data_IF_134381026267
#
_entry.id   IF_134381026267
#
_cell.length_a   1.000
_cell.length_b   1.000
_cell.length_c   1.000
_cell.angle_alpha   90.00
_cell.angle_beta   90.00
_cell.angle_gamma   90.00
#
_symmetry.space_group_name_H-M   'P 1'
#
loop_
_entity.id
_entity.type
_entity.pdbx_description
1 polymer ?
#
# COMPACT_ATOMS: atom_id res chain seq x y z
N UNK A 1 47.10 24.44 51.75
CA UNK A 1 47.06 25.11 49.67
C UNK A 1 47.79 25.02 49.05
N UNK A 2 47.57 24.22 48.39
CA UNK A 2 48.44 23.87 47.26
C UNK A 2 47.69 22.39 46.69
N UNK A 3 46.66 22.85 45.47
CA UNK A 3 46.11 21.53 44.63
C UNK A 3 44.99 22.34 43.60
N UNK A 4 45.15 23.83 43.46
CA UNK A 4 44.47 24.15 42.52
C UNK A 4 44.91 24.98 41.50
N UNK A 5 46.14 25.10 41.25
CA UNK A 5 46.85 26.11 40.28
C UNK A 5 46.99 23.93 39.33
N UNK A 6 47.32 23.17 39.35
CA UNK A 6 47.76 22.37 38.28
C UNK A 6 46.50 21.78 37.60
N UNK A 7 45.36 22.49 37.92
CA UNK A 7 44.07 21.81 37.04
C UNK A 7 43.73 22.95 35.95
N UNK A 8 44.48 23.87 35.20
CA UNK A 8 44.09 25.23 34.97
C UNK A 8 45.07 25.28 33.57
N UNK A 9 46.15 24.73 33.72
CA UNK A 9 47.14 24.30 32.80
C UNK A 9 47.04 23.60 31.17
N UNK A 10 45.87 22.58 31.38
CA UNK A 10 45.42 21.94 30.11
C UNK A 10 44.37 22.07 29.12
N UNK A 11 44.31 23.38 29.23
CA UNK A 11 43.15 24.23 28.54
C UNK A 11 43.25 25.48 27.50
N UNK A 12 44.80 25.78 27.76
CA UNK A 12 45.17 26.66 26.92
C UNK A 12 45.61 25.66 25.23
N UNK A 13 44.50 25.97 24.42
CA UNK A 13 44.58 25.02 23.12
C UNK A 13 46.02 25.96 22.30
N UNK A 14 47.13 25.79 21.72
CA UNK A 14 48.25 26.70 21.33
C UNK A 14 47.58 26.74 19.97
N UNK A 15 47.70 28.38 20.02
CA UNK A 15 47.24 29.24 19.04
C UNK A 15 47.31 28.50 17.79
N UNK A 16 48.37 28.14 17.32
CA UNK A 16 48.74 26.93 15.94
C UNK A 16 47.57 25.82 16.31
N UNK A 17 47.61 25.03 16.69
CA UNK A 17 46.43 24.00 16.91
C UNK A 17 45.22 24.07 16.46
N UNK A 18 44.68 25.52 16.81
CA UNK A 18 43.55 25.95 17.06
C UNK A 18 43.52 26.77 15.74
N UNK A 19 44.29 27.02 14.99
CA UNK A 19 44.42 27.70 13.27
C UNK A 19 44.21 26.33 12.91
N UNK A 20 44.67 25.18 12.91
CA UNK A 20 44.88 24.17 12.35
C UNK A 20 43.45 23.21 12.26
N UNK A 21 42.94 23.31 13.57
CA UNK A 21 41.38 22.63 13.72
C UNK A 21 40.68 23.44 12.63
N UNK A 22 40.57 24.81 12.60
CA UNK A 22 39.70 25.85 11.64
C UNK A 22 40.00 25.63 10.34
N UNK A 23 41.39 25.21 9.45
CA UNK A 23 41.52 24.68 8.17
C UNK A 23 41.08 24.19 8.25
N UNK A 24 40.64 22.88 8.69
CA UNK A 24 40.34 20.95 8.97
C UNK A 24 38.99 21.59 8.76
N UNK A 25 37.97 22.11 9.55
CA UNK A 25 36.43 22.47 9.40
C UNK A 25 36.22 23.14 8.15
N UNK A 26 37.19 24.20 8.01
CA UNK A 26 36.62 24.56 6.48
C UNK A 26 36.61 23.93 5.31
N UNK A 27 38.03 22.93 5.07
CA UNK A 27 38.48 21.74 4.73
C UNK A 27 36.92 21.16 4.38
N UNK A 28 36.82 20.36 5.56
CA UNK A 28 35.55 19.26 5.71
C UNK A 28 33.97 20.09 5.32
N UNK A 29 34.02 21.48 5.45
CA UNK A 29 32.51 22.29 4.97
C UNK A 29 32.77 22.26 3.27
N UNK A 30 34.03 22.58 3.05
CA UNK A 30 33.67 22.47 1.94
C UNK A 30 33.48 21.21 0.84
N UNK A 31 34.41 20.43 1.12
CA UNK A 31 33.69 18.66 1.43
C UNK A 31 32.50 18.24 1.37
N UNK A 32 31.61 18.08 2.25
CA UNK A 32 30.28 18.57 2.16
C UNK A 32 29.59 19.26 1.15
N UNK A 33 30.03 20.37 1.03
CA UNK A 33 29.15 21.42 0.05
C UNK A 33 29.62 20.89 -1.17
N UNK A 34 30.24 20.29 -1.68
CA UNK A 34 30.98 19.20 -3.24
C UNK A 34 29.70 17.88 -2.72
N UNK A 35 29.81 17.24 -2.19
CA UNK A 35 28.65 15.90 -1.64
C UNK A 35 27.37 16.51 -1.93
N UNK A 36 27.07 17.59 -1.40
CA UNK A 36 25.31 18.34 -1.28
C UNK A 36 25.49 19.12 -2.97
N UNK A 37 26.27 19.11 -3.40
CA UNK A 37 26.53 19.82 -5.07
C UNK A 37 26.26 18.19 -6.02
N UNK A 38 26.99 17.68 -5.67
CA UNK A 38 27.15 16.16 -6.39
C UNK A 38 25.68 15.50 -6.43
N UNK A 39 25.17 15.72 -5.20
CA UNK A 39 23.52 15.05 -5.05
C UNK A 39 23.16 15.62 -5.96
N UNK A 40 22.93 16.79 -6.07
CA UNK A 40 22.42 17.45 -7.49
C UNK A 40 22.20 16.82 -8.91
N UNK A 41 22.87 15.86 -9.14
CA UNK A 41 22.85 15.33 -10.15
C UNK A 41 21.55 14.80 -10.52
N UNK A 42 21.53 15.43 -11.60
CA UNK A 42 20.17 15.27 -12.68
C UNK A 42 18.91 14.08 -12.10
N UNK A 43 18.38 14.10 -10.65
CA UNK A 43 17.73 13.27 -10.65
C UNK A 43 16.56 12.95 -11.70
N UNK A 44 16.92 11.63 -12.50
CA UNK A 44 15.91 11.35 -12.97
C UNK A 44 14.42 11.98 -13.03
N UNK A 45 13.82 11.85 -14.18
CA UNK A 45 12.22 12.51 -13.57
C UNK A 45 11.66 11.77 -13.22
N UNK A 46 11.59 12.39 -11.83
CA UNK A 46 10.60 11.27 -10.55
C UNK A 46 9.70 11.17 -11.42
N UNK A 47 8.92 10.28 -11.39
CA UNK A 47 7.24 10.28 -11.51
C UNK A 47 6.39 10.91 -10.92
N UNK A 48 5.62 11.84 -11.27
CA UNK A 48 4.93 13.21 -11.28
C UNK A 48 4.11 12.24 -9.75
N UNK A 49 3.57 11.07 -9.89
CA UNK A 49 2.46 10.31 -9.05
C UNK A 49 3.72 10.31 -7.63
N UNK A 50 4.74 9.73 -7.48
CA UNK A 50 5.29 9.86 -6.50
C UNK A 50 6.07 10.93 -6.07
N UNK A 51 5.99 11.82 -6.41
CA UNK A 51 6.88 13.41 -6.09
C UNK A 51 6.04 13.44 -4.57
N UNK A 52 6.84 13.94 -3.66
CA UNK A 52 6.44 14.80 -2.68
C UNK A 52 6.32 16.05 -2.49
N UNK A 53 7.03 16.84 -3.94
CA UNK A 53 6.56 17.98 -4.25
C UNK A 53 4.98 18.12 -4.74
N UNK A 54 4.41 17.41 -4.67
CA UNK A 54 3.32 17.29 -5.02
C UNK A 54 2.29 17.08 -3.95
N UNK A 55 2.66 16.46 -2.95
CA UNK A 55 1.85 16.80 -1.59
C UNK A 55 1.12 18.18 -0.80
N UNK A 56 0.03 17.38 -0.98
CA UNK A 56 -0.98 18.59 -0.63
C UNK A 56 -2.03 18.00 0.73
N UNK A 57 -2.55 18.44 1.60
CA UNK A 57 -3.66 18.36 2.26
C UNK A 57 -5.24 18.92 1.93
N UNK A 58 -5.18 19.87 0.92
CA UNK A 58 -6.67 20.81 0.37
C UNK A 58 -7.03 20.18 -0.93
N UNK A 59 -7.94 19.08 -1.17
CA UNK A 59 -8.57 18.96 -2.12
C UNK A 59 -8.15 20.16 -3.70
N UNK A 60 -8.98 21.10 -3.16
CA UNK A 60 -9.32 22.04 -4.65
C UNK A 60 -8.36 23.20 -3.84
N UNK A 61 -7.68 23.72 -5.36
CA UNK A 61 -8.21 23.48 -6.76
C UNK A 61 -8.21 22.11 -6.92
N UNK A 62 -8.28 21.67 -8.03
CA UNK A 62 -8.46 19.92 -8.22
C UNK A 62 -6.91 20.83 -9.02
N UNK A 63 -5.91 19.47 -9.14
CA UNK A 63 -4.89 19.98 -10.15
C UNK A 63 -5.04 18.48 -11.10
N UNK A 64 -5.29 17.59 -10.62
CA UNK A 64 -5.41 16.45 -11.53
C UNK A 64 -7.14 16.32 -11.84
N UNK A 65 -7.49 17.10 -13.08
CA UNK A 65 -8.90 16.94 -13.52
C UNK A 65 -9.20 15.38 -14.13
N UNK A 66 -8.36 15.13 -14.86
CA UNK A 66 -8.74 13.63 -14.95
C UNK A 66 -8.86 12.67 -14.46
N UNK A 67 -7.96 12.19 -13.02
CA UNK A 67 -8.35 11.64 -12.04
C UNK A 67 -9.13 11.82 -11.11
N UNK A 68 -9.51 13.16 -10.66
CA UNK A 68 -10.60 13.90 -9.99
C UNK A 68 -11.58 12.83 -11.00
N UNK A 69 -12.08 13.23 -12.38
CA UNK A 69 -13.17 12.54 -13.11
C UNK A 69 -13.43 11.00 -12.88
N UNK A 70 -12.15 10.66 -13.10
CA UNK A 70 -12.38 8.75 -12.22
C UNK A 70 -12.84 8.47 -10.92
N UNK A 71 -12.79 9.37 -10.12
CA UNK A 71 -12.72 9.51 -8.50
C UNK A 71 -14.24 9.27 -8.29
N UNK A 72 -15.10 10.58 -8.86
CA UNK A 72 -16.22 10.91 -9.45
C UNK A 72 -17.18 9.81 -10.06
N UNK A 73 -16.82 9.16 -11.11
CA UNK A 73 -17.13 8.39 -11.56
C UNK A 73 -17.39 6.87 -10.98
N UNK A 74 -16.64 6.76 -10.40
CA UNK A 74 -16.36 5.51 -9.27
C UNK A 74 -17.24 5.41 -8.51
N UNK A 75 -17.34 6.57 -7.64
CA UNK A 75 -18.23 7.12 -6.49
C UNK A 75 -19.64 7.38 -7.38
N UNK A 76 -19.79 7.53 -7.91
CA UNK A 76 -21.33 7.53 -8.81
C UNK A 76 -21.95 6.42 -8.68
N UNK A 77 -20.91 5.19 -9.30
CA UNK A 77 -21.33 3.51 -9.69
C UNK A 77 -21.76 2.60 -8.15
N UNK A 78 -21.26 3.67 -6.73
CA UNK A 78 -21.42 3.02 -5.42
C UNK A 78 -22.46 1.64 -5.32
N UNK A 79 -22.62 0.82 -4.88
CA UNK A 79 -23.20 0.04 -4.14
C UNK A 79 -22.99 -0.61 -3.18
N UNK A 80 -23.80 -1.27 -2.14
CA UNK A 80 -23.80 -2.01 -1.07
C UNK A 80 -23.85 -3.80 -1.49
N UNK A 81 -24.07 -4.38 -0.15
CA UNK A 81 -23.92 -5.70 -0.54
C UNK A 81 -25.36 -6.31 -0.39
N UNK A 82 -25.88 -5.74 0.46
CA UNK A 82 -27.40 -5.51 1.15
C UNK A 82 -28.29 -5.21 -0.59
N UNK A 83 -27.54 -4.68 -1.24
CA UNK A 83 -28.76 -4.11 -2.28
C UNK A 83 -28.69 -6.06 -3.64
N UNK A 84 -27.80 -6.58 -3.14
CA UNK A 84 -27.91 -7.89 -3.99
C UNK A 84 -29.25 -8.71 -3.19
N UNK A 85 -30.57 -9.25 -3.67
CA UNK A 85 -31.02 -10.38 -3.55
C UNK A 85 -30.62 -11.92 -4.30
N UNK A 86 -30.28 -12.49 -3.11
CA UNK A 86 -29.94 -13.93 -3.61
C UNK A 86 -31.10 -15.02 -2.71
N UNK A 87 -32.25 -14.11 -3.16
CA UNK A 87 -32.96 -15.37 -2.58
C UNK A 87 -33.68 -16.06 -3.78
N UNK A 88 -33.35 -15.97 -4.91
CA UNK A 88 -34.10 -17.17 -6.10
C UNK A 88 -32.65 -17.44 -6.28
N UNK A 89 -31.20 -17.39 -5.97
CA UNK A 89 -29.78 -18.30 -6.51
C UNK A 89 -29.96 -19.55 -5.77
N UNK A 90 -30.12 -19.36 -4.45
CA UNK A 90 -29.73 -20.48 -4.47
C UNK A 90 -30.60 -22.25 -4.67
N UNK A 91 -31.92 -22.06 -4.91
CA UNK A 91 -32.58 -22.99 -6.39
C UNK A 91 -32.02 -22.79 -7.26
N UNK A 92 -31.06 -21.62 -8.15
CA UNK A 92 -30.57 -22.37 -9.81
C UNK A 92 -29.77 -22.64 -9.55
N UNK A 93 -28.79 -22.47 -8.36
CA UNK A 93 -27.34 -22.95 -7.80
C UNK A 93 -27.74 -24.72 -7.85
N UNK A 94 -28.90 -24.97 -6.92
CA UNK A 94 -28.91 -26.24 -6.48
C UNK A 94 -29.54 -27.24 -7.89
N UNK A 95 -30.66 -26.39 -8.67
CA UNK A 95 -31.34 -27.38 -9.33
C UNK A 95 -31.11 -27.47 -10.52
N UNK A 96 -30.20 -26.13 -11.00
CA UNK A 96 -30.63 -25.67 -12.78
C UNK A 96 -28.52 -25.89 -12.52
N UNK A 97 -28.01 -25.84 -11.91
CA UNK A 97 -26.45 -25.95 -12.10
C UNK A 97 -26.23 -27.79 -12.01
N UNK A 98 -25.27 -28.45 -12.85
CA UNK A 98 -24.54 -29.50 -12.40
C UNK A 98 -23.32 -29.45 -11.92
N UNK A 99 -22.95 -30.60 -11.37
CA UNK A 99 -21.86 -30.57 -10.08
C UNK A 99 -20.40 -30.24 -10.72
N UNK A 100 -20.04 -30.11 -11.89
CA UNK A 100 -19.15 -28.87 -12.46
C UNK A 100 -19.21 -27.84 -12.37
N UNK A 101 -20.28 -27.06 -13.02
CA UNK A 101 -20.47 -26.07 -13.35
C UNK A 101 -20.47 -25.17 -11.10
N UNK A 102 -21.40 -25.72 -10.37
CA UNK A 102 -21.05 -25.57 -8.78
C UNK A 102 -19.67 -26.19 -8.65
N UNK A 103 -18.79 -26.75 -8.68
CA UNK A 103 -17.65 -26.73 -8.45
C UNK A 103 -16.80 -25.56 -8.74
N UNK A 104 -16.94 -25.36 -10.10
CA UNK A 104 -16.31 -24.08 -10.87
C UNK A 104 -16.91 -22.90 -10.09
N UNK A 105 -17.97 -22.66 -9.91
CA UNK A 105 -18.42 -21.13 -9.11
C UNK A 105 -17.89 -21.08 -7.92
N UNK A 106 -17.86 -22.20 -7.03
CA UNK A 106 -17.50 -22.14 -5.84
C UNK A 106 -16.08 -21.86 -5.30
N UNK A 107 -15.07 -22.54 -6.32
CA UNK A 107 -13.70 -22.10 -6.62
C UNK A 107 -13.35 -20.77 -6.65
N UNK A 108 -14.35 -20.51 -8.14
CA UNK A 108 -14.26 -18.90 -8.56
C UNK A 108 -14.51 -18.00 -7.28
N UNK A 109 -15.18 -17.74 -6.41
CA UNK A 109 -15.82 -17.22 -5.30
C UNK A 109 -14.84 -17.08 -4.08
N UNK A 110 -14.30 -18.44 -3.80
CA UNK A 110 -13.31 -19.11 -2.90
C UNK A 110 -11.71 -18.04 -3.52
N UNK A 111 -11.78 -17.62 -4.57
CA UNK A 111 -10.34 -17.53 -5.26
C UNK A 111 -10.81 -15.65 -4.93
N UNK A 112 -11.72 -15.05 -5.63
CA UNK A 112 -12.02 -13.82 -5.55
C UNK A 112 -11.92 -13.51 -3.61
N UNK A 113 -12.86 -14.00 -3.08
CA UNK A 113 -12.63 -13.90 -1.51
C UNK A 113 -11.67 -13.86 -0.99
N UNK A 114 -10.69 -14.33 -1.33
CA UNK A 114 -9.48 -14.36 -0.95
C UNK A 114 -8.38 -12.99 -1.31
N UNK A 115 -8.53 -13.41 -2.76
CA UNK A 115 -7.65 -12.17 -3.66
C UNK A 115 -7.85 -10.70 -2.94
N UNK A 116 -9.36 -10.46 -2.84
CA UNK A 116 -9.80 -9.19 -2.37
C UNK A 116 -9.02 -8.69 -1.02
N UNK A 117 -8.72 -9.75 0.02
CA UNK A 117 -7.48 -9.09 0.99
C UNK A 117 -6.40 -8.90 0.57
N UNK A 118 -6.01 -9.65 -0.06
CA UNK A 118 -4.29 -9.17 -0.37
C UNK A 118 -4.45 -7.80 -1.70
N UNK A 119 -5.15 -7.75 -2.95
CA UNK A 119 -5.16 -6.42 -2.72
C UNK A 119 -5.68 -5.16 -1.65
N UNK A 120 -6.72 -4.85 -0.78
CA UNK A 120 -6.77 -3.54 0.25
C UNK A 120 -5.77 -4.17 0.43
N UNK A 121 -4.68 -5.21 1.19
CA UNK A 121 -3.08 -4.81 1.67
C UNK A 121 -2.20 -3.89 0.79
N UNK A 122 -2.59 -4.22 -0.13
CA UNK A 122 -2.10 -3.66 -1.68
C UNK A 122 -2.22 -2.19 -1.61
N UNK A 123 -3.33 -1.82 -1.34
CA UNK A 123 -3.67 -0.61 -1.74
C UNK A 123 -3.30 0.40 -0.60
N UNK A 124 -3.17 -0.41 0.76
CA UNK A 124 -3.10 0.55 1.92
C UNK A 124 -1.66 0.46 2.02
N UNK A 125 -0.87 -0.62 1.52
CA UNK A 125 0.49 -0.92 2.00
C UNK A 125 1.58 -0.25 1.10
N UNK A 126 0.88 0.02 -0.19
CA UNK A 126 1.78 0.68 -1.37
C UNK A 126 1.48 1.57 -1.73
N UNK A 127 -0.18 1.57 -2.88
CA UNK A 127 -0.32 2.60 -3.88
C UNK A 127 -0.78 4.41 -2.68
N UNK A 128 -1.79 3.69 -1.24
CA UNK A 128 -1.67 5.05 -0.61
C UNK A 128 -0.48 5.43 -0.20
N UNK A 129 0.61 4.45 0.07
CA UNK A 129 1.92 5.55 0.76
C UNK A 129 2.75 5.77 -0.37
N UNK A 130 2.72 5.59 -1.23
CA UNK A 130 3.74 5.65 -2.90
C UNK A 130 3.60 6.49 -3.24
N UNK A 131 1.80 6.85 -3.93
CA UNK A 131 1.46 8.15 -4.58
C UNK A 131 1.15 9.04 -3.95
N UNK A 132 1.33 9.75 -4.41
CA UNK A 132 1.93 11.65 -3.71
C UNK A 132 0.17 12.22 -4.08
N UNK A 133 -0.07 12.50 -5.11
CA UNK A 133 -1.38 13.19 -5.63
C UNK A 133 -2.51 12.69 -5.58
N UNK A 134 -3.05 14.04 -4.55
CA UNK A 134 -4.23 14.04 -3.69
C UNK A 134 -5.16 13.58 -4.60
N UNK A 135 -5.83 13.79 -5.49
CA UNK A 135 -6.54 12.97 -6.36
C UNK A 135 -6.13 11.70 -6.75
N UNK A 136 -5.39 11.21 -7.00
CA UNK A 136 -4.89 9.63 -6.64
C UNK A 136 -5.47 8.92 -5.27
N UNK A 137 -5.25 9.70 -4.35
CA UNK A 137 -5.17 8.93 -2.86
C UNK A 137 -6.62 9.07 -2.89
N UNK A 138 -7.77 10.49 -3.08
CA UNK A 138 -9.13 9.90 -2.53
C UNK A 138 -9.51 8.84 -3.66
N UNK A 139 -9.25 8.51 -4.81
CA UNK A 139 -9.33 7.61 -5.97
C UNK A 139 -9.48 5.75 -5.10
N UNK A 140 -8.37 6.03 -4.68
CA UNK A 140 -8.12 4.24 -3.55
C UNK A 140 -8.13 4.78 -2.73
N UNK A 141 -8.38 5.52 -2.01
CA UNK A 141 -9.19 5.49 -0.43
C UNK A 141 -10.59 5.15 -0.81
N UNK A 142 -11.39 5.26 -2.11
CA UNK A 142 -12.87 4.72 -2.39
C UNK A 142 -12.54 3.47 -2.73
N UNK A 143 -11.54 2.97 -3.35
CA UNK A 143 -11.42 1.76 -3.76
C UNK A 143 -11.24 0.57 -2.85
N UNK A 144 -10.57 1.05 -1.73
CA UNK A 144 -10.34 0.61 -0.48
C UNK A 144 -12.29 0.19 0.41
N UNK A 145 -12.49 1.44 -0.10
CA UNK A 145 -14.22 0.98 0.35
C UNK A 145 -14.97 -0.44 -0.58
N UNK A 146 -14.74 0.00 -1.25
CA UNK A 146 -15.34 -1.10 -2.42
C UNK A 146 -15.00 -2.51 -2.46
N UNK A 147 -13.63 -2.79 -2.15
CA UNK A 147 -13.20 -3.89 -1.88
C UNK A 147 -13.44 -4.54 -0.60
N UNK A 148 -13.63 -3.42 0.14
CA UNK A 148 -14.14 -4.03 1.45
C UNK A 148 -16.10 -4.98 1.22
N UNK A 149 -16.51 -3.95 0.45
CA UNK A 149 -18.18 -4.68 -0.36
C UNK A 149 -17.98 -5.18 -0.85
N UNK A 150 -17.03 -5.93 -1.88
CA UNK A 150 -16.84 -6.87 -2.70
C UNK A 150 -16.07 -8.20 -1.80
N UNK A 151 -15.07 -7.92 -1.02
CA UNK A 151 -15.02 -9.09 0.04
C UNK A 151 -16.41 -10.03 1.18
N UNK A 152 -16.89 -8.80 1.62
CA UNK A 152 -18.40 -9.17 2.32
C UNK A 152 -18.90 -9.60 1.22
N UNK A 153 -19.16 -9.20 -0.08
CA UNK A 153 -20.03 -9.94 -0.86
C UNK A 153 -19.95 -11.43 -1.29
N UNK A 154 -18.35 -12.06 -2.02
CA UNK A 154 -18.14 -12.86 -2.03
C UNK A 154 -18.08 -14.01 -0.82
N UNK A 155 -18.17 -13.21 0.18
CA UNK A 155 -18.25 -13.99 1.82
C UNK A 155 -19.41 -13.91 1.59
N UNK A 156 -20.59 -14.00 1.59
CA UNK A 156 -22.28 -14.12 1.72
C UNK A 156 -22.28 -14.81 0.69
N UNK A 157 -21.92 -14.72 -0.88
CA UNK A 157 -22.15 -15.63 -1.76
C UNK A 157 -21.52 -17.03 -1.10
N UNK A 158 -20.59 -17.43 -0.78
CA UNK A 158 -20.40 -18.62 -0.28
C UNK A 158 -21.27 -19.33 1.19
N UNK A 159 -21.33 -18.25 1.74
CA UNK A 159 -22.48 -18.87 2.85
C UNK A 159 -23.77 -18.67 2.17
N UNK A 160 -24.16 -18.32 1.50
CA UNK A 160 -25.59 -18.79 0.85
C UNK A 160 -25.70 -20.06 -0.02
N UNK A 161 -24.50 -20.01 -1.28
CA UNK A 161 -24.63 -21.57 -1.57
C UNK A 161 -23.90 -22.13 -1.27
N UNK A 162 -22.96 -22.27 -0.32
CA UNK A 162 -22.34 -23.58 0.45
C UNK A 162 -22.76 -23.95 1.51
N UNK A 163 -23.27 -25.36 2.10
CA UNK A 163 -23.89 -25.72 2.95
C UNK A 163 -23.38 -26.66 3.96
N UNK A 164 -22.38 -27.26 3.32
CA UNK A 164 -21.57 -28.21 3.36
C UNK A 164 -20.39 -27.13 4.49
N UNK A 165 -20.59 -27.54 6.30
CA UNK A 165 -19.47 -26.60 6.88
C UNK A 165 -17.85 -27.14 6.43
N UNK A 166 -17.70 -28.10 6.32
CA UNK A 166 -15.79 -28.29 6.38
C UNK A 166 -15.66 -27.79 4.89
N UNK A 167 -16.92 -27.80 3.58
CA UNK A 167 -16.26 -27.17 2.26
C UNK A 167 -16.46 -25.92 2.77
N UNK A 168 -17.43 -25.37 3.28
CA UNK A 168 -17.36 -23.92 3.60
C UNK A 168 -15.80 -23.19 3.94
N UNK A 169 -15.26 -24.11 5.52
CA UNK A 169 -14.25 -23.66 5.70
C UNK A 169 -12.74 -24.16 4.86
N UNK A 170 -13.23 -24.80 4.25
CA UNK A 170 -11.51 -24.77 2.67
C UNK A 170 -11.86 -23.89 1.79
N UNK A 171 -13.55 -23.59 2.07
CA UNK A 171 -13.33 -22.12 0.86
C UNK A 171 -12.98 -20.76 1.17
N UNK A 172 -13.07 -20.70 2.49
CA UNK A 172 -12.70 -19.59 3.23
C UNK A 172 -11.19 -19.35 3.19
N UNK A 173 -10.71 -20.45 3.27
CA UNK A 173 -9.17 -20.45 3.60
C UNK A 173 -8.36 -20.67 2.38
N UNK A 174 -9.20 -20.58 1.31
CA UNK A 174 -8.71 -20.64 0.29
C UNK A 174 -7.17 -20.74 -0.39
N UNK A 175 -6.70 -19.59 0.35
CA UNK A 175 -4.88 -19.55 0.27
C UNK A 175 -4.32 -20.61 1.02
N UNK A 176 -4.52 -21.10 1.35
CA UNK A 176 -4.18 -22.66 2.32
C UNK A 176 -4.56 -23.99 1.98
N UNK A 177 -5.78 -24.09 1.39
CA UNK A 177 -6.51 -25.11 1.12
C UNK A 177 -6.41 -25.72 -0.56
N UNK A 178 -6.09 -24.58 -1.57
CA UNK A 178 -6.31 -24.31 -2.94
C UNK A 178 -5.01 -24.00 -3.78
N UNK A 179 -3.83 -24.83 -3.65
CA UNK A 179 -2.90 -24.45 -4.12
C UNK A 179 -2.52 -23.54 -5.67
N UNK A 180 -3.57 -23.43 -6.37
CA UNK A 180 -3.80 -22.64 -7.53
C UNK A 180 -4.03 -21.12 -6.94
N UNK A 181 -4.84 -20.98 -6.23
CA UNK A 181 -4.85 -19.82 -5.00
C UNK A 181 -3.84 -19.26 -4.23
N UNK A 182 -3.03 -20.35 -3.62
CA UNK A 182 -1.73 -20.29 -2.93
C UNK A 182 -0.87 -19.32 -3.64
N UNK A 183 -0.47 -20.39 -4.85
CA UNK A 183 0.75 -19.60 -5.71
C UNK A 183 0.03 -18.06 -6.32
N UNK A 184 -0.66 -17.98 -6.36
CA UNK A 184 -1.45 -16.55 -6.87
C UNK A 184 -0.68 -15.64 -5.44
N UNK A 185 -1.03 -15.69 -4.66
CA UNK A 185 -1.21 -15.03 -2.94
C UNK A 185 -0.18 -14.81 -3.07
N UNK A 186 1.45 -16.22 -2.50
CA UNK A 186 2.54 -16.01 -2.78
C UNK A 186 3.09 -15.18 -3.57
N UNK A 187 2.84 -15.10 -4.75
CA UNK A 187 3.35 -14.05 -5.46
C UNK A 187 3.04 -12.80 -5.64
N UNK A 188 1.61 -12.64 -5.55
CA UNK A 188 1.64 -11.09 -4.78
C UNK A 188 2.22 -10.39 -3.27
N UNK A 189 1.79 -11.06 -2.57
CA UNK A 189 2.42 -11.05 -1.74
C UNK A 189 3.96 -10.56 -1.38
N UNK A 190 4.84 -11.14 -2.43
CA UNK A 190 6.19 -10.93 -2.62
C UNK A 190 7.00 -9.81 -2.89
N UNK A 191 5.53 -9.75 -4.11
CA UNK A 191 5.78 -8.20 -4.66
C UNK A 191 5.54 -6.93 -3.73
N UNK A 192 4.17 -7.20 -2.94
CA UNK A 192 3.84 -6.35 -1.84
C UNK A 192 5.14 -5.65 -1.23
N UNK A 193 5.53 -6.88 -0.72
CA UNK A 193 6.82 -6.97 0.66
C UNK A 193 7.61 -6.29 -0.25
N UNK A 194 8.29 -6.69 -1.52
CA UNK A 194 9.61 -6.22 -2.22
C UNK A 194 9.93 -4.58 -1.83
N UNK A 195 10.73 -4.35 -0.89
CA UNK A 195 11.11 -2.93 -0.76
C UNK A 195 11.98 -2.19 -1.85
N UNK A 196 12.28 -2.87 -2.99
CA UNK A 196 12.76 -2.78 -3.84
C UNK A 196 11.80 -2.24 -5.44
N UNK A 197 10.74 -2.73 -5.29
CA UNK A 197 10.04 -2.71 -6.61
C UNK A 197 8.86 -1.23 -6.83
#
# INVERSE_FOLDING_TARGET
>A
MSSNTELMADVIMDESKYNSLLKEIDSLKQQVKGYEMNDKKEKEPTDVMLSEDEKRYVIFPIKYDEIWKMYKKAEANFWTAEELDLSKDLNDFNEKMNDGERYFVENVLAFFAASDGIVNENLVERFCNDVQLLEAKFFYGFQIAVENIHSETYSLLIDTYVKDLKKKDILFNAIETIPSVKKKADWALKWINDEKS
#
